data_IF_686202076193
#
_entry.id   IF_686202076193
#
_cell.length_a   1.000
_cell.length_b   1.000
_cell.length_c   1.000
_cell.angle_alpha   90.00
_cell.angle_beta   90.00
_cell.angle_gamma   90.00
#
_symmetry.space_group_name_H-M   'P 1'
#
loop_
_entity.id
_entity.type
_entity.pdbx_description
1 polymer ?
#
# COMPACT_ATOMS: atom_id res chain seq x y z
N UNK A 1 -7.06 -31.40 37.93
CA UNK A 1 -6.32 -31.97 36.88
C UNK A 1 -4.72 -32.43 37.96
N UNK A 2 -4.73 -33.87 37.65
CA UNK A 2 -3.66 -34.57 37.55
C UNK A 2 -2.70 -35.02 36.90
N UNK A 3 -1.31 -34.78 37.09
CA UNK A 3 -0.27 -34.82 35.84
C UNK A 3 1.30 -34.23 36.41
N UNK A 4 2.38 -34.32 35.35
CA UNK A 4 3.77 -34.36 35.50
C UNK A 4 4.36 -33.35 34.82
N UNK A 5 3.37 -32.37 33.99
CA UNK A 5 3.54 -31.13 33.39
C UNK A 5 3.73 -29.88 34.33
N UNK A 6 4.73 -29.08 34.97
CA UNK A 6 5.29 -27.87 35.47
C UNK A 6 6.04 -27.16 33.74
N UNK A 7 5.63 -26.01 34.54
CA UNK A 7 6.64 -24.85 33.67
C UNK A 7 8.50 -25.20 33.64
N UNK A 8 9.15 -25.73 32.92
CA UNK A 8 9.66 -25.88 32.79
C UNK A 8 10.34 -27.01 33.00
N UNK A 9 9.37 -28.08 33.09
CA UNK A 9 9.83 -29.37 32.97
C UNK A 9 10.38 -29.93 31.42
N UNK A 10 10.97 -30.72 31.49
CA UNK A 10 11.52 -31.58 30.33
C UNK A 10 11.01 -32.95 30.20
N UNK A 11 10.37 -32.79 28.86
CA UNK A 11 9.70 -34.57 28.64
C UNK A 11 10.36 -34.85 28.02
N UNK A 12 10.93 -36.39 28.28
CA UNK A 12 12.07 -36.82 27.85
C UNK A 12 11.13 -38.41 27.33
N UNK A 13 11.48 -39.04 26.05
CA UNK A 13 11.15 -39.67 24.81
C UNK A 13 11.31 -41.37 25.88
N UNK A 14 11.55 -41.16 26.91
CA UNK A 14 11.69 -42.72 28.16
C UNK A 14 10.50 -43.23 28.33
N UNK A 15 9.07 -42.46 28.40
CA UNK A 15 8.31 -42.61 29.23
C UNK A 15 7.01 -42.39 28.51
N UNK A 16 5.50 -42.69 28.70
CA UNK A 16 4.60 -42.58 28.17
C UNK A 16 4.45 -40.30 27.94
N UNK A 17 3.34 -40.07 26.79
CA UNK A 17 3.57 -38.58 26.63
C UNK A 17 2.80 -37.87 27.16
N UNK A 18 2.45 -38.65 28.34
CA UNK A 18 1.16 -37.96 29.40
C UNK A 18 1.61 -36.57 30.52
N UNK A 19 1.09 -35.28 30.04
CA UNK A 19 1.54 -34.43 30.72
C UNK A 19 0.48 -34.03 31.76
N UNK A 20 -1.00 -34.09 31.50
CA UNK A 20 -2.01 -33.89 32.77
C UNK A 20 -3.00 -34.43 32.19
N UNK A 21 -3.80 -35.02 33.51
CA UNK A 21 -5.26 -35.86 33.24
C UNK A 21 -5.79 -34.80 33.38
N UNK A 22 -7.23 -34.50 32.65
CA UNK A 22 -8.18 -33.46 32.70
C UNK A 22 -9.79 -34.04 33.37
N UNK A 23 -10.17 -33.30 34.05
CA UNK A 23 -11.66 -34.33 34.81
C UNK A 23 -12.88 -33.03 35.12
N UNK A 24 -13.78 -33.10 34.20
CA UNK A 24 -14.87 -32.47 34.71
C UNK A 24 -16.35 -33.04 35.25
N UNK A 25 -16.99 -32.25 36.22
CA UNK A 25 -18.21 -32.46 36.16
C UNK A 25 -19.38 -31.81 36.20
N UNK A 26 -20.28 -32.07 36.20
CA UNK A 26 -21.27 -31.11 36.64
C UNK A 26 -22.66 -32.14 36.70
N UNK A 27 -23.46 -31.55 36.59
CA UNK A 27 -25.08 -31.79 37.05
C UNK A 27 -25.59 -33.01 35.64
N UNK A 28 -25.20 -32.57 34.54
CA UNK A 28 -25.78 -33.06 33.21
C UNK A 28 -24.50 -33.37 32.35
N UNK A 29 -24.50 -34.60 31.56
CA UNK A 29 -24.13 -34.69 30.34
C UNK A 29 -22.82 -33.28 29.30
N UNK A 30 -24.12 -32.85 28.83
CA UNK A 30 -23.93 -31.63 28.15
C UNK A 30 -23.10 -30.54 28.89
N UNK A 31 -23.12 -30.16 30.14
CA UNK A 31 -22.49 -29.66 31.17
C UNK A 31 -21.13 -29.72 31.62
N UNK A 32 -21.34 -30.73 31.23
CA UNK A 32 -19.78 -31.59 31.84
C UNK A 32 -18.68 -31.77 30.96
N UNK A 33 -19.31 -31.75 29.75
CA UNK A 33 -18.44 -31.77 28.19
C UNK A 33 -18.16 -30.14 28.10
N UNK A 34 -19.50 -29.27 28.03
CA UNK A 34 -18.93 -27.34 27.79
C UNK A 34 -18.03 -27.57 28.76
N UNK A 35 -18.07 -27.91 29.99
CA UNK A 35 -16.62 -27.31 31.00
C UNK A 35 -15.53 -28.39 30.50
N UNK A 36 -15.09 -29.48 30.45
CA UNK A 36 -14.42 -29.88 29.68
C UNK A 36 -13.59 -29.29 28.55
N UNK A 37 -14.52 -28.60 27.51
CA UNK A 37 -14.16 -28.13 26.64
C UNK A 37 -13.51 -26.57 26.41
N UNK A 38 -14.11 -25.66 27.47
CA UNK A 38 -13.51 -24.92 28.15
C UNK A 38 -12.26 -24.62 29.09
N UNK A 39 -12.43 -25.59 29.81
CA UNK A 39 -10.99 -26.08 30.48
C UNK A 39 -9.97 -26.59 29.32
N UNK A 40 -9.77 -27.26 28.11
CA UNK A 40 -9.04 -27.36 27.03
C UNK A 40 -8.68 -26.03 26.12
N UNK A 41 -9.51 -25.34 25.97
CA UNK A 41 -9.01 -23.90 25.61
C UNK A 41 -8.82 -23.55 26.63
N UNK A 42 -8.86 -23.31 27.89
CA UNK A 42 -8.11 -22.31 28.54
C UNK A 42 -6.57 -22.88 28.74
N UNK A 43 -6.34 -24.20 28.82
CA UNK A 43 -5.14 -24.75 28.98
C UNK A 43 -4.01 -24.30 27.80
N UNK A 44 -2.72 -23.39 28.59
CA UNK A 44 -1.81 -22.86 27.94
C UNK A 44 -0.52 -23.80 28.02
N UNK A 45 -0.24 -24.69 27.18
CA UNK A 45 1.21 -24.99 26.83
C UNK A 45 1.85 -25.23 25.89
N UNK A 46 3.28 -24.49 26.33
CA UNK A 46 4.48 -24.05 25.02
C UNK A 46 5.59 -25.29 25.37
N UNK A 47 6.20 -25.20 23.81
CA UNK A 47 7.46 -26.57 23.75
C UNK A 47 7.14 -27.27 23.47
N UNK A 48 5.53 -28.11 23.42
CA UNK A 48 5.55 -29.11 22.98
C UNK A 48 4.11 -29.29 22.50
N UNK A 49 4.20 -30.15 21.22
CA UNK A 49 3.05 -30.68 20.78
C UNK A 49 1.94 -31.11 21.79
N UNK A 50 0.85 -31.48 21.53
CA UNK A 50 -0.11 -31.95 22.36
C UNK A 50 -1.06 -32.34 21.58
N UNK A 51 -1.97 -33.17 22.15
CA UNK A 51 -3.22 -34.06 21.54
C UNK A 51 -4.85 -33.13 21.87
N UNK A 52 -4.43 -31.88 22.28
CA UNK A 52 -5.49 -30.90 22.59
C UNK A 52 -6.82 -30.91 21.85
N UNK A 53 -5.86 -30.59 20.32
CA UNK A 53 -6.67 -30.11 19.00
C UNK A 53 -7.46 -31.33 18.64
N UNK A 54 -7.16 -32.62 19.17
CA UNK A 54 -7.85 -33.68 18.09
C UNK A 54 -8.79 -34.25 19.64
N UNK A 55 -8.69 -33.82 21.14
CA UNK A 55 -9.56 -33.96 22.45
C UNK A 55 -10.27 -33.37 22.11
N UNK A 56 -10.69 -32.23 21.62
CA UNK A 56 -11.92 -30.79 21.13
C UNK A 56 -12.61 -31.51 19.64
N UNK A 57 -11.65 -31.99 18.73
CA UNK A 57 -12.48 -32.26 17.81
C UNK A 57 -13.22 -33.94 18.38
N UNK A 58 -13.03 -34.40 19.50
CA UNK A 58 -13.87 -35.76 19.71
C UNK A 58 -15.14 -34.70 20.42
N UNK A 59 -14.52 -33.97 21.28
CA UNK A 59 -15.98 -33.17 22.29
C UNK A 59 -16.69 -32.34 21.70
N UNK A 60 -16.83 -31.69 20.95
CA UNK A 60 -17.36 -31.42 19.22
C UNK A 60 -18.33 -32.30 18.49
N UNK A 61 -18.16 -33.47 18.42
CA UNK A 61 -18.53 -34.20 17.51
C UNK A 61 -19.92 -34.53 17.87
N UNK A 62 -21.15 -34.51 17.40
CA UNK A 62 -22.43 -34.94 17.72
C UNK A 62 -22.40 -35.90 18.38
N UNK A 63 -22.14 -37.00 18.08
CA UNK A 63 -22.13 -38.30 18.03
C UNK A 63 -21.39 -38.73 19.57
N UNK A 64 -20.56 -37.51 19.94
CA UNK A 64 -19.94 -37.57 21.74
C UNK A 64 -20.79 -36.96 22.40
N UNK A 65 -21.32 -35.97 22.01
CA UNK A 65 -22.26 -34.76 22.77
C UNK A 65 -23.49 -35.89 23.07
N UNK A 66 -24.21 -36.52 22.21
CA UNK A 66 -24.89 -37.73 22.75
C UNK A 66 -25.27 -38.49 23.89
N UNK A 67 -23.59 -38.36 23.80
CA UNK A 67 -23.06 -39.89 25.13
C UNK A 67 -23.75 -41.29 24.63
N UNK A 68 -23.63 -41.36 23.74
CA UNK A 68 -24.35 -42.69 23.23
C UNK A 68 -22.70 -42.85 21.77
N UNK A 69 -21.56 -43.21 22.35
CA UNK A 69 -20.56 -43.72 21.25
C UNK A 69 -20.37 -45.30 21.36
N UNK A 70 -19.34 -45.35 20.66
CA UNK A 70 -19.24 -46.84 20.17
C UNK A 70 -17.39 -47.05 20.31
N UNK A 71 -16.95 -48.15 20.50
CA UNK A 71 -15.14 -48.34 20.78
C UNK A 71 -15.05 -48.14 18.93
N UNK A 72 -16.02 -47.93 17.77
CA UNK A 72 -15.26 -48.02 16.96
C UNK A 72 -15.75 -46.56 16.29
N UNK A 73 -15.94 -45.44 17.42
CA UNK A 73 -16.33 -44.10 17.16
C UNK A 73 -15.10 -43.39 16.44
N UNK A 74 -13.98 -43.44 16.69
CA UNK A 74 -12.55 -42.46 16.27
C UNK A 74 -12.27 -43.32 14.84
N UNK A 75 -12.59 -44.72 14.78
CA UNK A 75 -12.27 -45.00 13.52
C UNK A 75 -13.40 -44.95 12.28
N UNK A 76 -14.32 -44.93 12.45
CA UNK A 76 -15.51 -44.45 11.88
C UNK A 76 -15.61 -42.86 11.09
N UNK A 77 -15.21 -42.30 12.06
CA UNK A 77 -15.00 -40.92 12.05
C UNK A 77 -13.57 -40.19 12.12
N UNK A 78 -12.62 -40.37 10.57
CA UNK A 78 -11.12 -40.40 10.36
C UNK A 78 -11.54 -39.10 10.58
N UNK A 79 -12.29 -37.39 10.01
CA UNK A 79 -11.88 -36.41 10.55
C UNK A 79 -11.35 -35.82 11.54
N UNK A 80 -11.40 -36.93 12.78
CA UNK A 80 -11.43 -35.94 13.83
C UNK A 80 -10.04 -36.09 14.08
N UNK A 81 -8.88 -36.94 12.98
CA UNK A 81 -7.81 -36.79 13.71
C UNK A 81 -7.35 -35.59 12.34
N UNK A 82 -8.00 -35.04 11.78
CA UNK A 82 -7.24 -33.89 10.56
C UNK A 82 -7.56 -32.35 12.06
N UNK A 83 -6.10 -32.22 12.38
CA UNK A 83 -6.34 -31.26 13.55
C UNK A 83 -5.83 -30.23 12.81
N UNK A 84 -5.34 -30.28 11.76
CA UNK A 84 -4.46 -28.59 10.36
C UNK A 84 -5.74 -27.85 9.91
N UNK A 85 -7.34 -27.86 10.05
CA UNK A 85 -8.32 -27.05 9.58
C UNK A 85 -9.03 -26.84 10.86
N UNK A 86 -8.77 -27.18 12.19
CA UNK A 86 -9.79 -26.64 13.53
C UNK A 86 -10.34 -25.67 13.53
N UNK A 87 -11.25 -24.87 13.64
CA UNK A 87 -11.39 -23.74 13.40
C UNK A 87 -11.60 -23.61 14.86
N UNK A 88 -11.14 -23.84 15.80
CA UNK A 88 -11.55 -23.94 17.44
C UNK A 88 -12.23 -22.23 17.83
N UNK A 89 -13.51 -21.62 18.16
CA UNK A 89 -13.27 -20.31 19.25
C UNK A 89 -12.96 -20.84 20.26
N UNK A 90 -11.90 -20.48 20.65
CA UNK A 90 -11.02 -20.01 21.67
C UNK A 90 -11.54 -18.91 22.66
N UNK A 91 -11.64 -18.79 23.73
CA UNK A 91 -12.22 -17.65 24.68
C UNK A 91 -12.10 -16.31 24.12
N UNK A 92 -11.10 -15.99 23.51
CA UNK A 92 -10.91 -14.80 22.62
C UNK A 92 -10.66 -14.94 21.21
N UNK A 93 -11.25 -14.07 20.31
CA UNK A 93 -10.74 -13.96 18.82
C UNK A 93 -9.53 -13.98 18.54
N UNK A 94 -9.01 -13.04 19.42
CA UNK A 94 -7.43 -13.11 19.47
C UNK A 94 -6.44 -14.32 19.65
N UNK A 95 -6.96 -15.45 20.32
CA UNK A 95 -6.69 -16.97 20.57
C UNK A 95 -6.76 -18.05 19.45
N UNK A 96 -8.41 -17.79 18.64
CA UNK A 96 -8.89 -19.04 17.60
C UNK A 96 -8.43 -19.54 16.87
N UNK A 97 -7.28 -18.44 16.31
CA UNK A 97 -6.68 -18.28 15.02
C UNK A 97 -5.52 -19.20 15.23
N UNK A 98 -4.91 -20.18 14.19
CA UNK A 98 -3.19 -20.74 14.26
C UNK A 98 -2.91 -19.75 13.17
N UNK A 99 -3.74 -18.87 12.04
CA UNK A 99 -2.93 -17.72 11.96
C UNK A 99 -2.18 -16.86 12.34
N UNK A 100 -3.46 -16.22 14.23
CA UNK A 100 -3.06 -14.88 14.86
C UNK A 100 -2.02 -15.58 15.94
N UNK A 101 -1.88 -16.68 16.40
CA UNK A 101 -0.16 -17.33 17.15
C UNK A 101 0.79 -17.20 16.42
N UNK A 102 0.41 -17.52 14.80
CA UNK A 102 1.47 -17.58 14.08
C UNK A 102 2.25 -16.03 13.51
N UNK A 103 1.20 -15.04 13.45
CA UNK A 103 1.07 -13.98 13.56
C UNK A 103 2.17 -13.15 14.36
N UNK A 104 2.02 -13.13 15.71
CA UNK A 104 2.52 -12.84 17.38
C UNK A 104 3.65 -13.59 16.88
N UNK A 105 3.70 -14.94 17.04
CA UNK A 105 5.48 -15.40 16.88
C UNK A 105 6.02 -14.76 15.84
N UNK A 106 5.63 -14.60 14.50
CA UNK A 106 6.53 -14.26 13.66
C UNK A 106 7.03 -12.83 13.61
N UNK A 107 6.06 -12.22 14.48
CA UNK A 107 6.57 -10.84 15.03
C UNK A 107 7.45 -10.62 15.67
N UNK A 108 7.46 -11.62 17.13
CA UNK A 108 8.50 -12.17 17.98
C UNK A 108 9.67 -12.26 17.40
N UNK A 109 9.59 -13.06 16.38
CA UNK A 109 11.12 -13.97 15.93
C UNK A 109 11.47 -12.70 15.21
N UNK A 110 10.80 -11.98 14.54
CA UNK A 110 11.48 -10.75 13.85
C UNK A 110 11.64 -9.79 14.36
N UNK A 111 11.27 -9.28 15.87
CA UNK A 111 11.66 -8.04 16.46
C UNK A 111 12.76 -8.92 17.25
N UNK A 112 12.92 -10.21 17.59
CA UNK A 112 14.02 -10.95 18.40
C UNK A 112 15.03 -10.91 17.32
N UNK A 113 15.44 -11.29 16.12
CA UNK A 113 16.21 -11.58 15.16
C UNK A 113 16.46 -10.06 15.05
N UNK A 114 16.00 -8.80 15.15
CA UNK A 114 16.43 -7.22 14.77
C UNK A 114 16.97 -6.82 16.38
N UNK A 115 16.85 -7.53 17.51
CA UNK A 115 17.19 -7.23 18.59
C UNK A 115 18.60 -8.03 18.93
N UNK A 116 18.82 -9.18 17.99
CA UNK A 116 20.44 -9.95 17.99
C UNK A 116 20.95 -9.74 16.95
N UNK A 117 20.42 -9.40 15.80
CA UNK A 117 21.46 -9.43 14.34
C UNK A 117 21.49 -7.71 13.78
N UNK A 118 20.73 -7.10 14.73
CA UNK A 118 20.45 -5.91 14.09
C UNK A 118 19.31 -5.52 12.85
N UNK A 119 19.41 -4.25 12.31
CA UNK A 119 18.54 -3.99 11.23
C UNK A 119 19.65 -4.45 9.33
N UNK A 120 18.48 -5.37 8.58
CA UNK A 120 19.39 -5.53 7.94
C UNK A 120 20.04 -4.32 7.15
N UNK A 121 21.15 -4.87 6.84
CA UNK A 121 22.34 -3.62 5.79
C UNK A 121 22.04 -2.92 4.78
N UNK A 122 21.31 -3.67 4.14
CA UNK A 122 20.35 -2.92 2.73
C UNK A 122 19.18 -2.36 2.60
N UNK A 123 19.00 -1.70 4.06
CA UNK A 123 18.02 -0.60 4.90
C UNK A 123 18.83 0.49 4.79
N UNK A 124 20.41 0.37 4.59
CA UNK A 124 20.92 1.57 4.99
C UNK A 124 20.92 2.06 6.23
N UNK A 125 20.24 1.27 7.00
CA UNK A 125 20.61 2.01 8.62
C UNK A 125 21.70 1.51 9.12
N UNK A 126 22.36 3.01 9.42
CA UNK A 126 23.79 2.89 10.20
C UNK A 126 23.68 2.62 11.87
N UNK A 127 23.44 1.65 12.01
CA UNK A 127 23.67 0.94 12.89
C UNK A 127 24.53 2.00 14.57
N UNK A 128 25.46 2.68 14.15
CA UNK A 128 25.53 3.57 15.21
C UNK A 128 24.82 4.37 15.52
N UNK A 129 24.05 5.06 14.44
CA UNK A 129 23.16 5.62 14.48
C UNK A 129 21.43 5.58 15.23
N UNK A 130 21.17 4.05 15.65
CA UNK A 130 20.29 3.74 16.38
C UNK A 130 20.12 3.78 17.96
N UNK A 131 19.77 5.04 18.19
CA UNK A 131 19.23 5.03 19.91
C UNK A 131 18.25 4.21 20.17
N UNK A 132 18.16 2.88 21.06
CA UNK A 132 17.70 1.81 21.77
C UNK A 132 15.97 2.61 22.54
N UNK A 133 17.05 3.88 22.96
CA UNK A 133 16.02 4.49 24.34
C UNK A 133 15.59 5.89 23.32
N UNK A 134 15.68 5.96 21.94
CA UNK A 134 14.98 7.31 21.52
C UNK A 134 13.58 7.15 21.71
N UNK A 135 13.13 8.27 21.92
CA UNK A 135 10.98 8.01 22.68
C UNK A 135 10.79 8.44 21.24
N UNK A 136 9.68 7.69 20.90
CA UNK A 136 9.05 8.11 19.43
C UNK A 136 8.73 9.14 20.06
N UNK A 137 9.15 10.71 19.00
CA UNK A 137 8.36 11.95 19.93
C UNK A 137 6.97 11.18 19.05
N UNK A 138 5.90 12.07 20.07
CA UNK A 138 4.48 11.57 19.43
C UNK A 138 4.36 12.50 18.33
N UNK A 139 3.78 11.90 17.04
CA UNK A 139 2.99 12.47 16.07
C UNK A 139 2.28 14.14 16.58
N UNK A 140 2.66 14.96 16.49
CA UNK A 140 1.55 16.36 16.92
C UNK A 140 1.05 16.06 15.46
N UNK A 141 -0.42 15.50 15.93
CA UNK A 141 -1.38 15.65 15.13
C UNK A 141 -2.15 16.85 15.01
N UNK A 142 -2.18 17.43 13.69
CA UNK A 142 -2.82 19.09 13.78
C UNK A 142 -4.16 18.62 14.55
N UNK A 143 -4.58 20.07 15.18
CA UNK A 143 -6.15 19.41 15.81
C UNK A 143 -6.58 20.53 14.81
N UNK A 144 -7.70 20.18 14.70
CA UNK A 144 -8.77 20.34 13.94
C UNK A 144 -9.22 21.34 14.68
N UNK A 145 -9.43 23.09 14.21
CA UNK A 145 -9.91 23.90 15.02
C UNK A 145 -11.33 23.67 15.44
N UNK A 146 -12.25 23.15 14.52
CA UNK A 146 -13.80 22.96 14.52
C UNK A 146 -13.57 21.67 13.27
N UNK A 147 -14.54 20.63 13.92
CA UNK A 147 -14.64 20.21 12.80
C UNK A 147 -15.07 20.67 11.56
N UNK A 148 -14.91 20.24 10.61
CA UNK A 148 -14.93 20.70 8.98
C UNK A 148 -16.60 21.09 9.08
N UNK A 149 -16.65 22.70 8.34
CA UNK A 149 -17.92 23.28 8.39
C UNK A 149 -18.47 22.32 7.23
N UNK A 150 -19.49 22.03 6.64
CA UNK A 150 -19.88 21.21 5.70
C UNK A 150 -19.22 21.13 4.51
N UNK A 151 -18.51 20.43 3.90
CA UNK A 151 -17.33 21.06 2.75
C UNK A 151 -18.05 21.65 1.59
N UNK A 152 -18.04 23.13 1.48
CA UNK A 152 -18.72 23.74 0.31
C UNK A 152 -18.45 23.46 -0.81
N UNK A 153 -18.98 22.61 -1.35
CA UNK A 153 -19.36 22.27 -3.02
C UNK A 153 -18.43 20.73 -2.64
N UNK A 154 -18.69 20.16 -4.45
CA UNK A 154 -17.72 18.85 -4.88
C UNK A 154 -15.95 18.69 -4.23
N UNK A 155 -16.05 17.98 -4.09
CA UNK A 155 -14.27 17.95 -3.68
C UNK A 155 -13.65 17.23 -5.30
N UNK A 156 -12.13 17.44 -5.61
CA UNK A 156 -11.62 17.94 -6.81
C UNK A 156 -11.79 16.12 -7.59
N UNK A 157 -12.28 15.27 -6.37
CA UNK A 157 -12.34 13.72 -6.39
C UNK A 157 -13.97 13.31 -7.29
N UNK A 158 -14.55 13.75 -6.44
CA UNK A 158 -16.06 13.84 -6.91
C UNK A 158 -16.52 14.52 -7.91
N UNK A 159 -15.76 15.23 -8.63
CA UNK A 159 -15.47 16.01 -9.76
C UNK A 159 -15.66 15.16 -11.01
N UNK A 160 -14.14 14.92 -10.44
CA UNK A 160 -13.21 13.62 -11.43
C UNK A 160 -14.23 12.36 -11.58
N UNK A 161 -14.60 11.90 -10.32
CA UNK A 161 -15.85 10.56 -10.53
C UNK A 161 -16.95 11.01 -10.81
N UNK A 162 -17.79 11.80 -11.08
CA UNK A 162 -19.02 12.27 -11.59
C UNK A 162 -18.69 12.94 -13.00
N UNK A 163 -18.07 13.87 -13.05
CA UNK A 163 -17.67 14.58 -15.11
C UNK A 163 -16.90 14.04 -16.18
N UNK A 164 -16.01 12.57 -15.08
CA UNK A 164 -15.45 12.23 -15.66
C UNK A 164 -13.67 12.42 -16.11
N UNK A 165 -13.17 11.60 -16.78
CA UNK A 165 -11.61 12.26 -16.83
C UNK A 165 -11.68 13.75 -17.72
N UNK A 166 -12.29 13.90 -18.61
CA UNK A 166 -12.65 15.31 -19.63
C UNK A 166 -13.35 15.97 -19.02
N UNK A 167 -14.41 16.12 -18.27
CA UNK A 167 -14.69 16.70 -17.29
C UNK A 167 -14.12 17.43 -16.03
N UNK A 168 -13.20 16.82 -15.60
CA UNK A 168 -11.74 17.20 -14.77
C UNK A 168 -11.47 17.98 -15.64
N UNK A 169 -10.81 17.44 -16.45
CA UNK A 169 -9.29 18.47 -17.38
C UNK A 169 -10.07 19.63 -17.61
N UNK A 170 -11.23 19.80 -18.17
CA UNK A 170 -11.59 21.19 -18.55
C UNK A 170 -12.30 21.82 -17.14
N UNK A 171 -12.33 21.19 -15.66
CA UNK A 171 -12.53 22.00 -14.70
C UNK A 171 -11.34 22.71 -14.45
N UNK A 172 -10.01 21.66 -14.38
CA UNK A 172 -8.66 22.40 -14.36
C UNK A 172 -8.17 23.22 -15.07
N UNK A 173 -8.65 22.98 -15.89
CA UNK A 173 -8.27 24.41 -17.42
C UNK A 173 -9.14 25.63 -16.94
N UNK A 174 -10.40 25.83 -16.83
CA UNK A 174 -11.49 26.71 -16.12
C UNK A 174 -10.60 27.27 -14.89
N UNK A 175 -9.95 26.56 -13.84
CA UNK A 175 -10.01 27.17 -12.42
C UNK A 175 -8.97 28.33 -12.36
N UNK A 176 -9.31 29.19 -11.68
CA UNK A 176 -9.02 30.65 -11.48
C UNK A 176 -7.50 30.04 -10.64
N UNK A 177 -6.15 29.85 -10.64
CA UNK A 177 -5.24 30.14 -10.03
C UNK A 177 -4.62 28.98 -10.61
N UNK A 178 -3.30 28.67 -9.52
CA UNK A 178 -2.35 27.87 -9.96
C UNK A 178 -3.21 26.45 -8.98
N UNK A 179 -3.16 25.48 -9.47
CA UNK A 179 -3.25 23.85 -8.82
C UNK A 179 -2.06 23.75 -8.04
N UNK A 180 -2.25 22.98 -7.03
CA UNK A 180 -0.93 22.31 -7.03
C UNK A 180 -1.39 20.68 -6.15
N UNK A 181 -0.37 19.94 -6.58
CA UNK A 181 -0.27 18.64 -6.53
C UNK A 181 0.91 17.99 -5.53
N UNK A 182 0.64 17.19 -4.46
CA UNK A 182 1.50 17.11 -3.11
C UNK A 182 2.47 15.73 -3.51
N UNK A 183 3.39 16.10 -3.24
CA UNK A 183 4.76 14.47 -3.65
C UNK A 183 5.01 13.92 -2.76
N UNK A 184 4.75 14.24 -0.88
CA UNK A 184 5.18 13.94 -0.16
C UNK A 184 5.42 12.41 0.08
N UNK A 185 4.08 11.96 -0.56
CA UNK A 185 3.49 10.03 -0.28
C UNK A 185 4.71 9.70 -1.15
N UNK A 186 5.48 9.91 -2.29
CA UNK A 186 5.94 9.28 -3.18
C UNK A 186 7.05 10.33 -3.61
N UNK A 187 7.19 11.09 -4.51
CA UNK A 187 8.24 11.64 -4.90
C UNK A 187 9.45 12.38 -3.72
N UNK A 188 8.72 12.91 -2.85
CA UNK A 188 9.86 13.82 -1.64
C UNK A 188 10.16 12.90 -1.15
N UNK A 189 9.84 11.58 -0.54
CA UNK A 189 10.73 10.42 0.32
C UNK A 189 11.52 8.98 -0.80
N UNK A 190 10.71 9.43 -1.85
CA UNK A 190 11.85 8.71 -2.94
C UNK A 190 13.34 9.57 -3.17
N UNK A 191 13.44 11.09 -3.20
CA UNK A 191 14.61 11.65 -3.34
C UNK A 191 14.89 11.80 -2.29
N UNK A 192 14.32 12.09 -0.98
CA UNK A 192 15.42 11.83 0.31
C UNK A 192 15.75 10.72 1.21
N UNK A 193 14.43 9.92 1.00
CA UNK A 193 14.70 9.06 2.07
C UNK A 193 15.03 7.54 1.52
N UNK A 194 15.23 7.28 -0.03
CA UNK A 194 15.62 6.24 -0.93
C UNK A 194 14.12 5.80 -1.01
N UNK A 195 12.90 6.42 -0.66
CA UNK A 195 11.73 5.72 -0.62
C UNK A 195 11.55 4.88 0.47
N UNK A 196 12.16 5.12 1.51
CA UNK A 196 11.83 4.25 2.65
C UNK A 196 10.25 4.10 3.44
N UNK A 197 9.14 5.74 3.24
CA UNK A 197 8.25 6.03 3.81
C UNK A 197 7.32 4.54 3.87
N UNK A 198 7.08 4.57 5.12
CA UNK A 198 5.95 3.02 5.73
C UNK A 198 4.78 3.79 5.66
N UNK A 199 3.96 2.59 5.04
CA UNK A 199 2.04 2.68 5.43
C UNK A 199 1.76 3.28 6.45
N UNK A 200 2.17 2.77 7.66
CA UNK A 200 2.20 3.34 8.92
C UNK A 200 1.71 4.77 8.91
N UNK A 201 2.88 4.91 8.61
CA UNK A 201 3.59 6.98 8.59
C UNK A 201 2.23 7.12 8.44
N UNK A 202 2.07 7.39 6.38
CA UNK A 202 1.06 8.10 6.17
C UNK A 202 0.07 7.15 6.03
N UNK A 203 -0.62 6.46 6.76
CA UNK A 203 -1.84 6.30 7.17
C UNK A 203 -2.72 6.88 8.41
N UNK A 204 -1.25 7.56 9.29
CA UNK A 204 -1.34 8.53 10.45
C UNK A 204 -1.57 9.70 10.19
N UNK A 205 -1.34 10.35 9.31
CA UNK A 205 -1.51 11.26 8.83
C UNK A 205 -2.68 11.53 7.41
N UNK A 206 -3.60 10.61 7.23
CA UNK A 206 -4.20 9.99 5.93
C UNK A 206 -5.67 11.56 6.14
N UNK A 207 -5.89 11.17 7.29
CA UNK A 207 -7.37 11.97 7.50
C UNK A 207 -7.29 13.33 7.48
N UNK A 208 -6.07 13.91 8.38
CA UNK A 208 -5.85 15.21 7.64
C UNK A 208 -5.38 15.58 6.31
N UNK A 209 -4.37 15.00 5.80
CA UNK A 209 -4.27 15.34 4.73
C UNK A 209 -5.58 14.81 3.00
N UNK A 210 -6.40 14.21 3.69
CA UNK A 210 -7.71 14.24 2.68
C UNK A 210 -8.11 15.97 2.75
N UNK A 211 -9.00 15.89 4.48
CA UNK A 211 -9.08 17.37 4.71
C UNK A 211 -8.35 18.43 4.23
N UNK A 212 -7.10 18.58 4.19
CA UNK A 212 -6.29 19.69 3.43
C UNK A 212 -6.29 19.91 2.48
N UNK A 213 -6.07 18.61 1.81
CA UNK A 213 -5.70 18.95 0.05
C UNK A 213 -7.05 18.64 -0.40
N UNK A 214 -7.94 18.17 -0.07
CA UNK A 214 -9.55 18.14 -1.02
C UNK A 214 -9.68 19.15 -2.14
N UNK A 215 -9.25 19.98 -1.91
CA UNK A 215 -8.99 21.13 -3.37
C UNK A 215 -7.47 20.79 -4.28
N UNK A 216 -6.97 20.28 -3.75
CA UNK A 216 -5.62 20.35 -4.67
C UNK A 216 -5.64 19.64 -5.89
N UNK A 217 -5.06 19.60 -6.98
CA UNK A 217 -5.07 18.33 -8.29
C UNK A 217 -4.89 17.17 -8.02
N UNK A 218 -4.30 16.87 -6.59
CA UNK A 218 -4.32 15.53 -6.74
C UNK A 218 -2.72 15.18 -5.47
N UNK A 219 -2.72 14.19 -4.85
CA UNK A 219 -1.89 13.65 -4.40
C UNK A 219 -1.07 12.57 -4.75
N UNK A 220 0.07 12.91 -5.11
CA UNK A 220 1.19 11.35 -5.73
C UNK A 220 1.69 10.77 -4.92
N UNK A 221 1.15 9.56 -4.84
CA UNK A 221 1.22 8.30 -4.04
C UNK A 221 1.75 7.01 -4.18
N UNK A 222 1.85 7.09 -5.56
CA UNK A 222 1.92 5.60 -6.12
C UNK A 222 2.99 5.59 -7.18
N UNK A 223 3.13 4.42 -8.09
CA UNK A 223 3.84 4.04 -8.89
C UNK A 223 5.45 4.41 -8.04
N UNK A 224 6.51 4.86 -9.36
CA UNK A 224 7.91 4.79 -9.43
C UNK A 224 8.33 3.96 -8.72
N UNK A 225 9.45 4.07 -7.29
CA UNK A 225 9.70 2.79 -6.79
C UNK A 225 9.21 2.77 -5.78
N UNK A 226 7.68 3.14 -5.50
CA UNK A 226 7.19 3.21 -4.27
C UNK A 226 6.61 1.40 -4.07
N UNK A 227 6.64 0.38 -5.24
CA UNK A 227 6.30 -0.57 -5.55
C UNK A 227 6.85 -1.68 -5.19
N UNK A 228 8.02 -1.25 -6.14
CA UNK A 228 9.43 -2.70 -5.37
C UNK A 228 9.32 -2.38 -3.81
N UNK A 229 9.79 -1.36 -3.38
CA UNK A 229 10.49 -0.83 -2.48
C UNK A 229 9.39 -1.42 -1.34
N UNK A 230 8.03 -1.22 -1.59
CA UNK A 230 7.21 -1.64 -0.73
C UNK A 230 7.66 -2.94 -0.47
N UNK A 231 7.68 -4.08 -1.36
CA UNK A 231 7.75 -4.73 -1.10
C UNK A 231 8.99 -5.82 -0.82
N UNK A 232 10.45 -4.70 -1.42
CA UNK A 232 11.81 -5.49 -1.15
C UNK A 232 11.97 -4.92 0.03
N UNK A 233 11.81 -3.74 0.60
CA UNK A 233 12.69 -3.30 1.50
C UNK A 233 11.75 -2.86 2.86
N UNK A 234 10.58 -3.06 2.83
CA UNK A 234 9.94 -2.72 3.77
C UNK A 234 8.63 -3.52 4.32
N UNK A 235 8.78 -5.07 3.45
CA UNK A 235 7.81 -6.24 3.06
C UNK A 235 6.24 -5.47 3.67
N UNK A 236 6.23 -4.86 2.87
CA UNK A 236 4.69 -4.24 3.01
C UNK A 236 4.02 -4.31 1.14
N UNK A 237 2.56 -4.83 1.24
CA UNK A 237 2.16 -4.84 -0.09
C UNK A 237 2.04 -3.04 -0.54
N UNK A 238 2.29 -3.02 -1.52
CA UNK A 238 1.87 -1.65 -2.24
C UNK A 238 0.47 -1.45 -2.51
N UNK A 239 -0.02 -2.65 -2.42
CA UNK A 239 -1.72 -2.59 -3.13
C UNK A 239 -2.68 -2.30 -1.82
N UNK A 240 -2.13 -3.35 -0.66
CA UNK A 240 -2.94 -3.03 0.28
C UNK A 240 -2.39 -1.65 1.10
N UNK A 241 -1.29 -1.00 0.84
CA UNK A 241 -0.87 0.58 1.05
C UNK A 241 -1.65 1.58 0.04
N UNK A 242 -2.07 1.25 -1.07
CA UNK A 242 -3.46 2.01 -1.93
C UNK A 242 -4.58 1.76 -1.36
N UNK A 243 -5.15 0.70 -0.94
CA UNK A 243 -6.65 0.46 -0.69
C UNK A 243 -6.72 1.16 0.81
N UNK A 244 -5.94 0.78 1.61
CA UNK A 244 -5.90 1.85 2.83
C UNK A 244 -6.03 3.30 2.60
N UNK A 245 -5.27 4.05 2.39
CA UNK A 245 -5.10 4.81 1.88
C UNK A 245 -6.38 5.39 0.93
N UNK A 246 -6.75 5.07 0.30
CA UNK A 246 -7.63 5.46 -0.50
C UNK A 246 -9.03 5.39 0.45
N UNK A 247 -9.57 4.63 1.17
CA UNK A 247 -10.54 4.44 2.56
C UNK A 247 -10.43 5.76 3.29
N UNK A 248 -9.27 6.34 3.88
CA UNK A 248 -9.06 7.40 4.50
C UNK A 248 -8.87 8.74 3.87
N UNK A 249 -8.78 8.76 2.60
CA UNK A 249 -8.49 9.87 1.94
C UNK A 249 -9.43 9.70 0.75
N UNK A 250 -10.96 9.67 0.91
CA UNK A 250 -12.06 10.06 -0.26
C UNK A 250 -11.73 11.03 -1.30
N UNK A 251 -11.37 11.88 -0.89
CA UNK A 251 -11.30 13.20 -1.39
C UNK A 251 -10.82 13.80 -2.78
N UNK A 252 -9.34 13.29 -2.32
CA UNK A 252 -8.53 14.00 -3.12
C UNK A 252 -8.14 13.02 -4.44
N UNK A 253 -7.77 13.52 -5.50
CA UNK A 253 -7.01 12.96 -6.95
C UNK A 253 -6.06 11.77 -5.92
N UNK A 254 -6.08 10.51 -6.47
CA UNK A 254 -4.46 9.86 -6.07
C UNK A 254 -4.43 9.93 -7.70
N UNK A 255 -2.78 10.16 -7.66
CA UNK A 255 -1.88 10.31 -8.48
C UNK A 255 -0.82 9.37 -8.20
N UNK A 256 -0.30 8.93 -9.54
CA UNK A 256 0.68 7.77 -10.14
C UNK A 256 1.53 8.07 -11.12
N UNK A 257 2.94 7.75 -10.96
CA UNK A 257 4.34 7.71 -11.71
C UNK A 257 3.78 6.49 -12.30
N UNK A 258 3.71 6.60 -13.88
CA UNK A 258 3.25 5.44 -14.82
C UNK A 258 4.58 5.38 -15.82
N UNK A 259 5.56 4.16 -15.87
CA UNK A 259 6.46 4.12 -17.14
C UNK A 259 6.22 3.64 -18.28
N UNK A 260 5.37 4.15 -19.39
CA UNK A 260 4.32 3.85 -20.33
C UNK A 260 5.01 2.29 -20.97
N UNK A 261 6.13 1.91 -21.47
CA UNK A 261 6.29 0.29 -21.52
C UNK A 261 6.18 -0.35 -20.55
N UNK A 262 6.76 -0.17 -19.56
CA UNK A 262 6.85 -1.32 -18.35
C UNK A 262 6.02 -1.37 -17.16
N UNK A 263 5.14 -0.12 -16.73
CA UNK A 263 4.28 0.05 -15.92
C UNK A 263 4.89 0.43 -14.58
N UNK A 264 5.41 -0.39 -13.39
CA UNK A 264 6.48 0.06 -12.97
C UNK A 264 7.57 -0.95 -12.49
N UNK A 265 7.77 -1.85 -13.80
CA UNK A 265 8.84 -2.87 -13.33
C UNK A 265 9.95 -2.54 -14.20
N UNK A 266 10.95 -3.01 -14.23
CA UNK A 266 12.27 -2.89 -14.30
C UNK A 266 12.85 -3.64 -16.18
N UNK A 267 11.98 -4.62 -16.41
CA UNK A 267 11.75 -5.11 -17.74
C UNK A 267 10.92 -5.01 -18.76
N UNK A 268 10.68 -5.37 -20.32
CA UNK A 268 9.70 -4.75 -20.58
C UNK A 268 8.71 -6.25 -20.61
N UNK A 269 7.74 -5.84 -20.55
CA UNK A 269 6.44 -6.78 -20.84
C UNK A 269 5.81 -6.73 -21.54
N UNK A 270 5.21 -7.74 -21.85
CA UNK A 270 3.90 -7.82 -22.92
C UNK A 270 3.01 -7.04 -23.02
N UNK A 271 1.92 -6.01 -23.73
CA UNK A 271 1.18 -4.92 -23.75
C UNK A 271 0.07 -5.53 -22.85
N UNK A 272 -0.69 -6.62 -23.14
CA UNK A 272 -2.03 -7.07 -21.96
C UNK A 272 -1.44 -6.62 -20.31
N UNK A 273 0.18 -7.25 -19.90
CA UNK A 273 0.51 -6.77 -18.59
C UNK A 273 0.15 -5.37 -18.44
N UNK A 274 0.39 -4.80 -18.97
CA UNK A 274 0.50 -3.06 -18.98
C UNK A 274 -0.63 -2.68 -18.76
N UNK A 275 -2.12 -2.86 -19.62
CA UNK A 275 -2.99 -2.68 -19.38
C UNK A 275 -3.96 -3.32 -18.22
N UNK A 276 -3.27 -5.26 -17.97
CA UNK A 276 -4.15 -5.48 -16.64
C UNK A 276 -3.98 -4.96 -15.21
N UNK A 277 -2.00 -4.53 -15.52
CA UNK A 277 -1.95 -3.40 -14.74
C UNK A 277 -2.72 -2.22 -14.02
N UNK A 278 -2.82 -1.42 -15.31
CA UNK A 278 -3.80 -0.22 -14.95
C UNK A 278 -4.81 -0.35 -14.67
N UNK A 279 -5.75 -1.59 -15.08
CA UNK A 279 -7.42 -1.78 -14.97
C UNK A 279 -6.81 -2.41 -13.69
N UNK A 280 -6.25 -2.73 -12.68
CA UNK A 280 -6.08 -3.44 -11.41
C UNK A 280 -5.68 -1.62 -10.48
N UNK A 281 -4.95 -0.77 -10.97
CA UNK A 281 -4.23 0.19 -10.37
C UNK A 281 -5.66 1.23 -10.50
N UNK A 282 -6.47 1.15 -11.36
CA UNK A 282 -7.72 1.98 -10.73
C UNK A 282 -8.52 1.71 -10.11
N UNK A 283 -9.03 0.26 -10.61
CA UNK A 283 -10.16 -0.17 -9.34
C UNK A 283 -9.55 -0.05 -8.03
N UNK A 284 -8.25 -0.13 -7.10
CA UNK A 284 -7.91 0.15 -6.41
C UNK A 284 -7.91 1.20 -5.96
N UNK A 285 -7.90 2.27 -6.74
CA UNK A 285 -8.45 3.63 -5.98
C UNK A 285 -7.52 4.46 -6.95
N UNK A 286 -6.30 4.47 -7.56
CA UNK A 286 -5.75 5.11 -8.61
C UNK A 286 -6.61 5.94 -9.56
N UNK A 287 -6.48 7.56 -9.48
CA UNK A 287 -7.42 8.45 -10.45
C UNK A 287 -6.74 8.84 -11.40
N UNK A 288 -5.48 9.55 -11.16
CA UNK A 288 -4.39 10.08 -12.42
C UNK A 288 -3.47 9.22 -13.03
N UNK A 289 -2.68 8.96 -13.76
CA UNK A 289 -2.09 8.79 -14.41
C UNK A 289 -0.82 9.38 -15.05
N UNK A 290 0.05 9.75 -14.03
CA UNK A 290 1.20 10.42 -15.36
C UNK A 290 2.10 9.42 -15.62
N UNK A 291 1.65 9.40 -17.28
CA UNK A 291 2.44 8.47 -18.68
C UNK A 291 3.46 9.30 -18.67
N UNK A 292 5.30 8.77 -18.61
CA UNK A 292 6.29 9.34 -19.24
C UNK A 292 6.73 7.94 -19.83
N UNK A 293 8.06 8.15 -20.93
CA UNK A 293 9.22 7.20 -21.45
C UNK A 293 10.55 8.61 -21.11
N UNK A 294 10.82 7.51 -20.40
CA UNK A 294 12.84 7.78 -20.40
C UNK A 294 13.83 8.03 -21.19
N UNK A 295 13.19 8.21 -23.19
CA UNK A 295 13.97 8.70 -23.77
C UNK A 295 12.53 9.38 -24.74
N UNK A 296 11.36 10.18 -23.87
CA UNK A 296 10.15 10.48 -24.46
C UNK A 296 10.03 9.73 -25.78
N UNK A 297 10.14 8.56 -26.58
CA UNK A 297 9.84 7.74 -26.90
C UNK A 297 8.44 7.37 -27.22
N UNK A 298 7.35 8.36 -28.61
CA UNK A 298 6.53 7.81 -28.86
C UNK A 298 5.40 6.84 -28.86
N UNK A 299 5.74 5.62 -29.33
CA UNK A 299 4.78 4.71 -29.27
C UNK A 299 5.18 3.97 -27.64
N UNK A 300 6.37 3.87 -27.22
CA UNK A 300 6.18 3.60 -25.65
C UNK A 300 4.71 4.29 -24.69
N UNK A 301 4.96 5.99 -24.97
CA UNK A 301 4.19 6.88 -24.11
C UNK A 301 2.26 6.18 -24.76
N UNK A 302 2.15 6.10 -26.17
CA UNK A 302 0.97 5.53 -26.70
C UNK A 302 0.80 4.20 -25.67
N UNK A 303 1.28 3.41 -25.34
CA UNK A 303 1.17 2.09 -25.14
C UNK A 303 0.57 2.51 -23.45
N UNK A 304 1.23 3.32 -22.50
CA UNK A 304 0.86 3.56 -21.38
C UNK A 304 -0.27 4.89 -21.57
N UNK A 305 -0.72 5.66 -22.68
CA UNK A 305 -2.08 6.16 -23.01
C UNK A 305 -2.95 5.66 -22.88
N UNK A 306 -3.08 4.08 -23.84
CA UNK A 306 -3.76 3.92 -24.38
C UNK A 306 -4.27 3.03 -23.14
N UNK A 307 -3.45 2.28 -22.21
CA UNK A 307 -3.38 1.41 -21.07
C UNK A 307 -4.23 1.79 -19.82
N UNK A 308 -4.17 3.46 -19.61
CA UNK A 308 -4.45 3.77 -18.91
C UNK A 308 -5.60 4.90 -18.68
N UNK A 309 -5.77 4.92 -20.34
CA UNK A 309 -7.60 5.41 -20.84
C UNK A 309 -8.29 4.45 -21.12
N UNK A 310 -8.10 3.10 -21.25
CA UNK A 310 -8.56 2.15 -21.08
C UNK A 310 -9.03 1.81 -19.89
N UNK A 311 -8.30 1.66 -18.82
CA UNK A 311 -8.99 1.73 -17.48
C UNK A 311 -9.87 2.21 -17.25
N UNK A 312 -9.71 4.04 -17.93
CA UNK A 312 -10.86 4.39 -17.03
C UNK A 312 -10.26 6.10 -15.89
N UNK A 313 -9.19 5.65 -15.76
CA UNK A 313 -7.94 6.75 -15.52
C UNK A 313 -7.74 8.16 -16.04
N UNK A 314 -7.45 9.37 -15.18
CA UNK A 314 -7.19 10.60 -15.81
C UNK A 314 -5.54 10.48 -16.33
N UNK A 315 -5.31 10.40 -17.78
CA UNK A 315 -3.92 9.82 -18.41
C UNK A 315 -3.37 11.75 -18.58
N UNK A 316 -2.58 11.68 -17.44
CA UNK A 316 -1.04 12.85 -17.84
C UNK A 316 -0.14 12.22 -18.86
N UNK A 317 0.21 12.87 -20.03
CA UNK A 317 1.08 13.24 -21.02
C UNK A 317 2.42 13.54 -20.28
N UNK A 318 3.18 12.96 -19.88
CA UNK A 318 4.16 13.99 -19.80
C UNK A 318 5.62 13.55 -20.76
N UNK A 319 6.21 14.79 -20.63
CA UNK A 319 7.43 15.08 -21.48
C UNK A 319 8.33 15.46 -20.86
N UNK A 320 9.87 14.87 -20.34
CA UNK A 320 10.71 14.55 -19.99
C UNK A 320 11.33 15.37 -20.40
N UNK A 321 12.04 16.60 -19.19
CA UNK A 321 12.89 17.65 -19.85
C UNK A 321 14.11 17.75 -19.71
N UNK A 322 15.04 17.68 -20.94
CA UNK A 322 16.36 18.27 -20.53
C UNK A 322 17.03 18.87 -21.15
N UNK A 323 17.87 20.07 -21.01
CA UNK A 323 19.10 20.69 -22.35
C UNK A 323 18.20 21.78 -21.38
N UNK A 324 18.26 22.93 -22.16
CA UNK A 324 18.13 24.04 -22.28
C UNK A 324 16.85 25.18 -23.28
N UNK A 325 15.73 25.03 -23.01
CA UNK A 325 15.17 25.84 -24.05
C UNK A 325 15.89 27.42 -24.44
N UNK A 326 16.16 27.77 -23.64
CA UNK A 326 16.45 29.62 -23.16
C UNK A 326 17.38 29.85 -24.66
N UNK A 327 18.13 28.96 -24.42
CA UNK A 327 19.44 28.67 -25.06
C UNK A 327 19.43 28.05 -26.44
N UNK A 328 19.42 29.12 -27.32
CA UNK A 328 19.24 28.42 -28.52
C UNK A 328 20.96 27.46 -29.35
N UNK A 329 21.89 27.61 -28.64
CA UNK A 329 23.06 27.39 -29.17
C UNK A 329 23.07 26.11 -28.60
N UNK A 330 22.00 25.45 -27.39
CA UNK A 330 22.34 23.72 -26.76
C UNK A 330 21.51 23.04 -27.68
N UNK A 331 21.96 23.05 -28.75
CA UNK A 331 21.74 21.33 -29.09
C UNK A 331 20.09 20.78 -29.73
N UNK A 332 20.19 19.49 -29.59
CA UNK A 332 18.97 18.90 -30.27
C UNK A 332 17.39 19.06 -29.47
N UNK A 333 17.46 19.54 -28.45
CA UNK A 333 15.89 19.56 -27.39
C UNK A 333 15.80 21.20 -27.35
N UNK A 334 15.64 21.01 -28.60
CA UNK A 334 15.35 22.88 -28.52
C UNK A 334 13.48 22.98 -28.53
N UNK A 335 13.25 24.29 -28.40
CA UNK A 335 11.31 24.58 -28.24
C UNK A 335 10.11 23.93 -28.80
N UNK A 336 11.07 23.73 -29.99
CA UNK A 336 9.85 23.01 -31.05
C UNK A 336 9.80 21.79 -31.32
N UNK A 337 11.09 20.78 -30.50
CA UNK A 337 11.30 19.71 -29.90
C UNK A 337 9.76 19.14 -28.94
N UNK A 338 10.00 20.24 -28.04
CA UNK A 338 8.61 20.02 -27.06
C UNK A 338 7.29 20.31 -27.17
N UNK A 339 7.25 21.09 -28.13
CA UNK A 339 5.73 21.79 -28.56
C UNK A 339 5.16 20.40 -29.33
N UNK A 340 6.49 20.16 -30.54
CA UNK A 340 5.95 18.93 -31.33
C UNK A 340 5.41 17.41 -30.63
N UNK A 341 6.67 17.61 -29.15
CA UNK A 341 5.75 16.04 -28.73
C UNK A 341 4.58 16.72 -27.61
N UNK A 342 4.20 18.07 -27.39
CA UNK A 342 2.78 18.12 -26.62
C UNK A 342 1.64 17.61 -27.27
N UNK A 343 2.57 18.48 -28.96
CA UNK A 343 1.14 18.32 -29.90
C UNK A 343 1.21 16.92 -30.24
N UNK A 344 1.58 15.59 -30.38
CA UNK A 344 1.50 14.19 -30.32
C UNK A 344 0.55 13.77 -29.60
N UNK A 345 0.99 14.13 -27.89
CA UNK A 345 0.73 14.03 -26.74
C UNK A 345 -0.74 14.05 -26.70
N UNK A 346 -1.12 15.38 -27.71
CA UNK A 346 -2.74 15.76 -27.31
C UNK A 346 -3.22 15.33 -28.46
N UNK A 347 -2.82 15.03 -29.45
CA UNK A 347 -3.15 13.89 -30.95
C UNK A 347 -3.13 12.36 -29.95
N UNK A 348 -2.39 12.11 -29.35
CA UNK A 348 -2.77 10.41 -28.43
C UNK A 348 -3.73 10.62 -27.70
N UNK A 349 -4.70 11.82 -27.14
CA UNK A 349 -6.00 12.21 -26.15
C UNK A 349 -5.40 11.80 -24.76
N UNK A 350 -4.95 12.67 -24.55
CA UNK A 350 -4.15 13.18 -23.17
C UNK A 350 -5.44 13.86 -22.67
N UNK A 351 -5.55 13.81 -21.36
CA UNK A 351 -6.26 14.77 -21.03
C UNK A 351 -5.22 16.04 -20.03
N UNK A 352 -4.21 15.98 -19.99
CA UNK A 352 -3.36 17.17 -19.39
C UNK A 352 -2.16 16.89 -20.16
N UNK A 353 -1.13 17.75 -20.16
CA UNK A 353 0.22 17.72 -20.41
C UNK A 353 1.04 17.65 -19.41
N UNK A 354 2.06 17.41 -19.07
CA UNK A 354 3.07 17.62 -18.20
C UNK A 354 4.64 17.64 -18.51
N UNK A 355 5.46 18.65 -17.49
CA UNK A 355 6.91 19.22 -17.85
C UNK A 355 6.84 18.66 -17.00
N UNK A 356 8.05 17.21 -16.93
CA UNK A 356 8.69 16.36 -16.31
C UNK A 356 10.19 16.43 -16.20
N UNK A 357 10.38 18.23 -15.66
CA UNK A 357 11.89 18.06 -15.19
C UNK A 357 12.75 17.44 -13.93
N UNK A 358 13.30 15.90 -14.11
CA UNK A 358 13.34 15.12 -13.19
C UNK A 358 14.96 15.36 -12.42
N UNK A 359 15.85 16.65 -13.25
CA UNK A 359 16.80 16.73 -12.85
C UNK A 359 16.88 18.35 -12.05
N UNK A 360 15.38 18.82 -12.40
CA UNK A 360 15.77 20.35 -11.60
C UNK A 360 17.03 21.39 -12.52
N UNK A 361 16.56 20.82 -14.20
CA UNK A 361 17.15 21.84 -15.02
C UNK A 361 16.58 23.22 -15.72
N UNK A 362 15.30 23.12 -15.37
CA UNK A 362 14.38 23.94 -16.20
C UNK A 362 14.52 25.18 -15.44
N UNK A 363 15.13 26.46 -16.07
CA UNK A 363 15.91 27.54 -15.07
C UNK A 363 13.80 28.40 -15.35
N UNK A 364 13.83 29.42 -14.83
CA UNK A 364 12.68 30.55 -14.85
C UNK A 364 12.24 31.38 -16.13
N UNK A 365 13.54 31.70 -16.97
CA UNK A 365 13.22 31.89 -18.14
C UNK A 365 13.03 30.82 -19.15
N UNK A 366 13.58 29.67 -19.17
CA UNK A 366 13.36 28.76 -19.84
C UNK A 366 11.64 27.87 -19.38
N UNK A 367 11.14 28.15 -18.56
CA UNK A 367 9.74 27.69 -17.61
C UNK A 367 8.79 28.04 -18.47
N UNK A 368 8.91 30.03 -18.25
CA UNK A 368 8.38 31.08 -18.91
C UNK A 368 7.93 30.90 -20.79
N UNK A 369 9.20 30.63 -21.38
CA UNK A 369 9.47 30.00 -22.71
C UNK A 369 8.80 28.32 -23.08
N UNK A 370 8.86 27.42 -22.39
CA UNK A 370 8.08 26.37 -22.57
C UNK A 370 7.05 26.19 -22.77
N UNK A 371 6.25 26.51 -21.35
CA UNK A 371 5.06 26.60 -20.69
C UNK A 371 4.43 27.96 -21.79
N UNK A 372 4.91 28.62 -22.30
CA UNK A 372 4.20 30.17 -23.25
C UNK A 372 3.37 29.14 -24.50
N UNK A 373 4.40 28.40 -24.57
CA UNK A 373 4.16 27.60 -25.79
C UNK A 373 4.16 26.69 -25.92
N UNK A 374 4.15 25.97 -25.45
CA UNK A 374 2.97 24.51 -24.97
C UNK A 374 1.41 25.19 -24.91
N UNK A 375 1.21 26.28 -23.86
CA UNK A 375 -0.41 26.93 -23.99
C UNK A 375 -1.04 27.17 -25.20
N UNK A 376 0.36 27.88 -26.04
CA UNK A 376 -0.39 28.53 -27.22
C UNK A 376 -0.65 27.23 -28.65
N UNK A 377 0.06 26.03 -28.13
CA UNK A 377 -0.29 24.98 -29.22
C UNK A 377 -0.97 24.46 -28.66
N UNK A 378 -1.39 24.01 -27.53
CA UNK A 378 -2.18 23.42 -26.84
C UNK A 378 -3.71 23.93 -26.17
N UNK A 379 -4.13 25.25 -26.12
CA UNK A 379 -5.11 25.60 -25.44
C UNK A 379 -6.15 24.95 -24.69
N UNK A 380 -6.44 23.97 -25.12
CA UNK A 380 -7.02 23.33 -24.45
C UNK A 380 -6.72 22.37 -22.72
N UNK A 381 -5.64 21.85 -23.53
CA UNK A 381 -5.03 21.09 -22.15
C UNK A 381 -4.61 21.72 -21.25
N UNK A 382 -4.97 21.13 -19.74
CA UNK A 382 -4.19 21.66 -18.59
C UNK A 382 -2.21 21.43 -18.83
N UNK A 383 -1.77 21.96 -18.22
CA UNK A 383 -0.16 21.98 -18.13
C UNK A 383 0.13 21.56 -16.85
N UNK A 384 0.82 20.93 -16.30
CA UNK A 384 1.45 20.51 -15.05
C UNK A 384 2.53 20.06 -14.92
N UNK A 385 3.67 21.34 -14.56
CA UNK A 385 4.92 21.36 -14.04
C UNK A 385 5.27 20.45 -12.58
N UNK A 386 6.21 19.85 -13.18
CA UNK A 386 6.72 19.19 -11.83
C UNK A 386 8.25 19.11 -12.02
N UNK A 387 9.12 19.70 -11.24
CA UNK A 387 10.49 19.93 -10.77
C UNK A 387 10.61 19.69 -9.85
N UNK A 388 12.56 19.49 -9.65
CA UNK A 388 13.17 19.09 -8.56
C UNK A 388 13.83 20.52 -7.97
N UNK A 389 13.88 20.37 -6.58
CA UNK A 389 14.58 22.02 -6.05
C UNK A 389 16.06 21.67 -6.05
N UNK A 390 17.23 20.85 -6.74
CA UNK A 390 18.44 20.26 -6.93
C UNK A 390 19.34 21.57 -6.98
N UNK A 391 18.73 22.56 -7.97
CA UNK A 391 19.54 23.94 -7.96
C UNK A 391 19.26 24.81 -7.24
N UNK A 392 18.18 24.66 -6.16
CA UNK A 392 17.48 26.09 -5.36
C UNK A 392 16.96 27.08 -6.08
N UNK A 393 16.26 26.74 -7.36
CA UNK A 393 15.63 27.23 -8.25
C UNK A 393 14.29 26.82 -8.26
N UNK A 394 13.86 25.89 -7.68
CA UNK A 394 12.40 25.30 -8.59
C UNK A 394 10.85 26.19 -7.87
N UNK A 395 11.56 27.08 -6.98
CA UNK A 395 10.33 28.08 -6.61
C UNK A 395 10.56 29.21 -7.56
N UNK A 396 11.19 29.66 -8.18
CA UNK A 396 11.12 31.09 -9.06
C UNK A 396 10.71 30.94 -10.28
#
# INVERSE_FOLDING_TARGET
MDGVGYSGYTVTPYYDSMLVKYTARAATFPETVARMRRALQECRIRGVNTNIPFLMNVLTHPEFESGIVTTGFIDKNPELKKVSGAQWSFASESQSSTKNTRKLENLLRYLANLSVNGHPAELGADVTKIDPNRKRVGIKIPKLETPPKEKEGRSHRQILLEDGPEGYAKYVREHKGLLLMDTTWRDAHQSLLATRMRTEELVNCAEYTNEALAKMFSLEMWGGATFDVAMRFLHECPWERLERLREKVPDVPFQMLLRGANAVGYTNYPDNVVYKFCDQAKKSGVDVFRVFDSLNYRDNLKLGVDAAGAAGGFVEGALSYTGDVSDPTKGKYDLEYYVSLARDLADMGVHSLAVKDMAGLLTPKAAELLVSAMRAECPDLPIHVHTHDTAGTGVA
#
